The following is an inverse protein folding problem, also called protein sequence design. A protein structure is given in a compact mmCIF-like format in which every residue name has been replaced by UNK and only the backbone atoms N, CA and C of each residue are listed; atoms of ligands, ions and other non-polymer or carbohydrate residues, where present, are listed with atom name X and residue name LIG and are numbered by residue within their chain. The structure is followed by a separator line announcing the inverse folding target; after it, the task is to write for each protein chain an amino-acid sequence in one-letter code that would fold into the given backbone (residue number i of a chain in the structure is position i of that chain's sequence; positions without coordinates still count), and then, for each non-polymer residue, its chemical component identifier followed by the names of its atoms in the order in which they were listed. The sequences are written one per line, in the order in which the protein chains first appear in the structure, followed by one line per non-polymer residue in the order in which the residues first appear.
data_IF_618361780323
#
_entry.id   IF_618361780323
#
_cell.length_a   1.000
_cell.length_b   1.000
_cell.length_c   1.000
_cell.angle_alpha   90.00
_cell.angle_beta   90.00
_cell.angle_gamma   90.00
#
_symmetry.space_group_name_H-M   'P 1'
#
loop_
_entity.id
_entity.type
_entity.pdbx_description
1 polymer ?
#
# COMPACT_ATOMS: atom_id res chain seq x y z
N UNK A 1 -3.83 2.70 1.54
CA UNK A 1 -4.61 4.08 1.31
C UNK A 1 -3.00 4.62 2.91
N UNK A 2 -2.86 5.88 3.15
CA UNK A 2 -1.96 6.49 3.70
C UNK A 2 -3.10 7.85 4.64
N UNK A 3 -2.51 7.30 5.51
CA UNK A 3 -3.11 7.85 7.06
C UNK A 3 -2.00 9.22 7.14
N UNK A 4 -2.46 10.24 7.37
CA UNK A 4 -2.08 11.39 8.08
C UNK A 4 -2.03 12.17 9.33
N UNK A 5 -1.21 12.28 10.10
CA UNK A 5 -0.94 13.60 11.31
C UNK A 5 -1.39 15.01 10.99
N UNK A 6 -2.55 15.48 11.14
CA UNK A 6 -2.93 16.61 11.21
C UNK A 6 -2.05 17.94 11.52
N UNK A 7 -1.86 17.40 12.98
CA UNK A 7 -1.06 18.07 13.84
C UNK A 7 0.45 18.33 13.26
N UNK A 8 0.72 17.18 13.04
CA UNK A 8 1.95 17.38 12.00
C UNK A 8 2.43 18.33 10.79
N UNK A 9 1.02 17.97 10.09
CA UNK A 9 1.21 18.89 8.66
C UNK A 9 1.16 19.96 9.30
N UNK A 10 -0.16 20.97 10.16
CA UNK A 10 -0.18 22.08 10.37
C UNK A 10 0.94 22.67 11.16
N UNK A 11 1.58 22.16 12.16
CA UNK A 11 2.80 22.37 12.67
C UNK A 11 3.90 23.17 11.79
N UNK A 12 4.20 22.32 10.76
CA UNK A 12 4.90 22.52 9.12
C UNK A 12 4.41 23.49 8.70
N UNK A 13 3.24 24.52 8.24
CA UNK A 13 2.43 25.18 8.13
C UNK A 13 2.38 24.82 6.60
N UNK A 14 1.91 23.54 5.75
CA UNK A 14 1.35 23.04 5.23
C UNK A 14 -0.22 22.97 5.03
N UNK A 15 -0.91 22.55 4.14
CA UNK A 15 -2.31 22.28 3.38
C UNK A 15 -2.29 20.97 4.28
N UNK A 16 -3.90 20.69 4.30
CA UNK A 16 -3.86 19.33 4.12
C UNK A 16 -4.32 18.73 2.89
N UNK A 17 -4.01 17.68 2.65
CA UNK A 17 -3.86 16.79 1.22
C UNK A 17 -4.99 16.92 0.69
N UNK A 18 -6.24 16.99 1.17
CA UNK A 18 -7.65 16.60 0.66
C UNK A 18 -7.95 17.78 -0.58
N UNK A 19 -7.16 18.61 -0.85
CA UNK A 19 -7.93 19.36 -2.25
C UNK A 19 -6.67 19.21 -3.28
N UNK A 20 -5.31 18.61 -3.12
CA UNK A 20 -4.64 18.13 -3.69
C UNK A 20 -4.98 17.02 -4.38
N UNK A 21 -5.18 16.05 -3.51
CA UNK A 21 -6.22 14.57 -4.05
C UNK A 21 -7.34 15.41 -4.94
N UNK A 22 -8.31 15.82 -4.17
CA UNK A 22 -9.65 16.43 -5.43
C UNK A 22 -9.03 16.92 -6.68
N UNK A 23 -8.34 17.85 -6.57
CA UNK A 23 -8.00 18.32 -7.87
C UNK A 23 -6.95 17.44 -9.06
N UNK A 24 -6.79 16.22 -8.49
CA UNK A 24 -5.76 15.09 -9.21
C UNK A 24 -4.46 15.17 -9.29
N UNK A 25 -4.13 15.79 -8.25
CA UNK A 25 -2.68 16.17 -8.26
C UNK A 25 -1.62 15.63 -7.18
N UNK A 26 -2.49 14.45 -6.09
CA UNK A 26 -1.65 13.94 -5.29
C UNK A 26 -1.02 12.84 -5.67
N UNK A 27 0.42 13.43 -6.34
CA UNK A 27 1.52 12.19 -6.70
C UNK A 27 2.38 11.75 -5.54
N UNK A 28 3.45 10.92 -6.04
CA UNK A 28 4.55 10.94 -5.30
C UNK A 28 5.60 12.04 -4.92
N UNK A 29 5.44 12.80 -6.34
CA UNK A 29 6.54 14.15 -6.08
C UNK A 29 6.21 15.15 -4.97
N UNK A 30 4.39 15.28 -5.30
CA UNK A 30 3.79 15.92 -4.03
C UNK A 30 4.00 15.07 -2.44
N UNK A 31 4.08 13.74 -2.63
CA UNK A 31 3.51 13.56 -1.02
C UNK A 31 5.19 13.68 -0.87
N UNK A 32 6.37 13.50 -1.71
CA UNK A 32 7.71 13.75 -0.87
C UNK A 32 8.01 15.31 -0.07
N UNK A 33 7.42 16.72 -0.93
CA UNK A 33 6.98 17.52 -0.54
C UNK A 33 7.12 17.36 1.48
N UNK A 34 5.97 16.58 1.59
CA UNK A 34 4.99 16.12 3.00
C UNK A 34 6.21 16.09 3.87
N UNK A 35 6.96 14.79 3.42
CA UNK A 35 7.40 13.73 4.41
C UNK A 35 9.15 14.15 4.31
N UNK A 36 9.45 14.97 3.58
CA UNK A 36 10.92 15.53 3.41
C UNK A 36 11.19 16.55 4.60
N UNK A 37 10.04 17.35 5.16
CA UNK A 37 10.19 18.01 6.34
C UNK A 37 9.82 17.43 7.63
N UNK A 38 8.70 16.36 7.19
CA UNK A 38 8.63 15.77 8.64
C UNK A 38 9.14 14.89 9.54
N UNK A 39 10.37 14.92 9.42
CA UNK A 39 11.56 14.16 9.60
C UNK A 39 12.36 15.01 10.76
N UNK A 40 12.96 14.33 11.91
CA UNK A 40 13.25 15.44 12.75
C UNK A 40 14.09 14.16 14.05
N UNK A 41 15.39 14.36 14.34
CA UNK A 41 15.82 12.89 15.16
C UNK A 41 15.60 13.71 16.52
N UNK A 42 15.04 14.83 16.79
CA UNK A 42 14.56 15.64 17.99
C UNK A 42 16.06 15.20 19.10
N UNK A 43 17.23 15.48 19.56
CA UNK A 43 17.91 14.61 19.85
C UNK A 43 18.53 13.43 20.14
N UNK A 44 17.70 12.58 19.53
CA UNK A 44 18.08 11.45 19.27
C UNK A 44 19.33 10.82 18.45
N UNK A 45 20.54 10.07 19.00
CA UNK A 45 21.71 9.67 18.46
C UNK A 45 21.61 9.14 16.66
N UNK A 46 19.93 8.25 16.15
CA UNK A 46 20.11 7.55 15.47
C UNK A 46 18.40 7.92 15.41
N UNK A 47 18.20 7.29 13.56
CA UNK A 47 17.07 6.89 12.96
C UNK A 47 15.95 5.53 13.66
N UNK A 48 17.22 5.11 14.21
CA UNK A 48 16.27 3.48 14.84
C UNK A 48 15.15 3.55 15.52
N UNK A 49 14.03 3.07 15.37
CA UNK A 49 12.84 2.74 16.38
C UNK A 49 13.23 2.91 17.76
N UNK A 50 13.06 3.62 18.43
CA UNK A 50 12.83 3.34 20.36
C UNK A 50 11.82 4.23 20.47
N UNK A 51 10.89 3.28 21.43
CA UNK A 51 9.99 3.81 22.36
C UNK A 51 9.37 5.14 22.87
N UNK A 52 10.88 4.98 23.80
CA UNK A 52 11.14 6.23 25.14
C UNK A 52 11.80 7.21 23.76
N UNK A 53 12.18 6.82 22.81
CA UNK A 53 12.94 8.04 21.84
C UNK A 53 12.05 9.64 21.52
N UNK A 54 12.51 10.30 20.45
CA UNK A 54 11.80 11.93 20.26
C UNK A 54 11.86 11.60 18.51
N UNK A 55 12.59 10.78 17.90
CA UNK A 55 12.82 10.45 16.48
C UNK A 55 11.49 11.30 16.34
N UNK A 56 11.08 12.07 14.76
CA UNK A 56 9.95 11.75 14.33
C UNK A 56 10.44 11.55 12.52
N UNK A 57 9.85 10.96 11.72
CA UNK A 57 9.35 10.64 11.06
C UNK A 57 8.68 11.23 9.49
N UNK A 58 9.04 11.12 8.44
CA UNK A 58 8.00 11.71 7.19
C UNK A 58 6.77 10.85 6.94
N UNK A 59 7.82 9.35 7.03
CA UNK A 59 6.92 8.11 6.59
C UNK A 59 6.84 7.00 7.31
N UNK A 60 6.12 5.93 7.52
CA UNK A 60 6.62 4.77 8.38
C UNK A 60 5.66 3.56 6.97
N UNK A 61 6.09 2.39 7.00
CA UNK A 61 5.14 1.49 6.53
C UNK A 61 5.74 0.27 6.92
N UNK A 62 5.15 -0.76 6.43
CA UNK A 62 5.95 -2.09 6.41
C UNK A 62 6.77 -2.62 5.02
N UNK A 63 7.91 -2.50 4.75
CA UNK A 63 8.79 -3.28 3.69
C UNK A 63 8.17 -5.01 4.23
N UNK A 64 8.45 -5.45 2.80
CA UNK A 64 8.76 -4.73 1.47
C UNK A 64 6.97 -4.88 0.73
N UNK A 65 6.17 -5.08 1.26
CA UNK A 65 4.67 -5.28 0.43
C UNK A 65 4.32 -3.56 0.19
N UNK A 66 4.80 -2.81 0.99
CA UNK A 66 4.14 -1.74 0.52
C UNK A 66 5.13 -0.75 -0.78
N UNK A 67 6.12 -1.05 -1.06
CA UNK A 67 6.83 -0.82 -2.07
C UNK A 67 6.32 -1.65 -3.27
N UNK A 68 5.65 -2.78 -2.85
CA UNK A 68 4.73 -3.66 -4.10
C UNK A 68 4.14 -2.59 -4.76
N UNK A 69 3.38 -2.45 -3.60
CA UNK A 69 2.25 -1.67 -3.49
C UNK A 69 2.20 -0.43 -4.31
N UNK A 70 3.26 0.63 -3.74
CA UNK A 70 3.84 1.49 -4.87
C UNK A 70 3.92 1.36 -6.01
N UNK A 71 4.41 0.26 -6.72
CA UNK A 71 4.38 0.27 -7.94
C UNK A 71 2.96 0.17 -8.55
N UNK A 72 2.24 -0.73 -7.96
CA UNK A 72 0.89 -1.28 -8.16
C UNK A 72 -0.05 -0.01 -8.63
N UNK A 73 0.16 0.72 -7.97
CA UNK A 73 -0.70 2.67 -7.97
C UNK A 73 -0.09 2.64 -8.84
N UNK A 74 1.37 2.46 -9.43
CA UNK A 74 1.66 3.91 -10.87
C UNK A 74 1.34 2.80 -11.80
N UNK A 75 0.36 1.85 -11.83
CA UNK A 75 0.21 0.88 -12.86
C UNK A 75 1.57 -0.10 -13.17
N UNK A 76 2.42 0.02 -12.93
CA UNK A 76 3.74 -1.00 -13.11
C UNK A 76 3.57 -1.87 -12.43
N UNK A 77 2.73 -3.19 -12.06
CA UNK A 77 2.80 -4.63 -12.01
C UNK A 77 3.97 -5.06 -11.99
N UNK A 78 4.55 -5.72 -11.77
CA UNK A 78 5.55 -7.02 -11.73
C UNK A 78 5.47 -7.27 -12.67
N UNK A 79 4.40 -8.46 -12.41
CA UNK A 79 3.76 -9.64 -13.19
C UNK A 79 2.42 -9.17 -13.45
N UNK A 80 1.93 -9.33 -14.24
CA UNK A 80 0.46 -9.25 -15.23
C UNK A 80 -0.11 -10.10 -15.40
N UNK A 81 -1.53 -10.57 -14.78
CA UNK A 81 -2.39 -12.00 -15.40
C UNK A 81 -2.80 -10.72 -16.55
N UNK A 82 -3.14 -11.41 -17.55
CA UNK A 82 -3.87 -10.85 -18.94
C UNK A 82 -4.54 -12.38 -19.60
N UNK A 83 -5.49 -12.12 -20.33
CA UNK A 83 -6.46 -12.89 -20.95
C UNK A 83 -5.63 -14.41 -20.87
N UNK A 84 -5.62 -14.99 -19.72
CA UNK A 84 -5.24 -16.43 -18.90
C UNK A 84 -3.85 -16.69 -18.83
N UNK A 85 -3.32 -15.71 -19.17
CA UNK A 85 -1.86 -15.72 -19.34
C UNK A 85 -0.88 -14.61 -18.13
N UNK A 86 0.20 -15.20 -17.36
CA UNK A 86 0.73 -13.64 -16.81
C UNK A 86 2.06 -14.06 -17.41
N UNK A 87 2.74 -12.78 -17.65
CA UNK A 87 4.10 -12.10 -18.02
C UNK A 87 5.09 -10.89 -16.99
N UNK A 88 5.88 -11.56 -16.91
CA UNK A 88 6.92 -10.61 -16.10
C UNK A 88 6.89 -9.33 -16.80
N UNK A 89 5.91 -8.11 -16.29
CA UNK A 89 6.67 -6.87 -16.54
C UNK A 89 7.12 -6.17 -16.04
N UNK A 90 7.96 -6.37 -14.95
CA UNK A 90 8.97 -6.08 -14.33
C UNK A 90 10.06 -5.25 -15.61
N UNK A 91 10.59 -3.79 -15.37
CA UNK A 91 11.87 -3.71 -16.72
C UNK A 91 11.08 -3.50 -17.92
N UNK A 92 9.96 -2.98 -17.73
CA UNK A 92 8.90 -2.81 -19.26
C UNK A 92 8.27 -1.46 -19.18
N UNK A 93 8.42 -0.66 -20.34
CA UNK A 93 7.40 0.68 -20.26
C UNK A 93 8.24 1.62 -19.08
N UNK A 94 7.71 2.45 -18.55
CA UNK A 94 8.53 3.48 -17.67
C UNK A 94 8.13 2.99 -16.21
N UNK A 95 8.63 1.78 -16.20
CA UNK A 95 9.37 0.34 -14.93
C UNK A 95 10.23 1.45 -14.09
N UNK A 96 11.55 1.12 -14.85
CA UNK A 96 12.68 1.82 -14.25
C UNK A 96 12.30 3.18 -13.68
N UNK A 97 12.03 4.07 -14.14
CA UNK A 97 11.44 5.90 -14.08
C UNK A 97 10.66 5.52 -12.81
N UNK A 98 9.59 4.48 -12.49
CA UNK A 98 9.30 4.30 -11.34
C UNK A 98 9.77 3.65 -10.50
N UNK A 99 10.96 3.07 -10.19
CA UNK A 99 11.46 2.71 -9.50
C UNK A 99 12.54 3.67 -8.71
N UNK A 100 13.42 4.60 -9.87
CA UNK A 100 14.09 5.90 -9.39
C UNK A 100 13.53 6.68 -8.81
N UNK A 101 12.06 7.25 -9.15
CA UNK A 101 11.31 7.81 -8.26
C UNK A 101 10.85 7.71 -6.86
N UNK A 102 10.77 6.20 -6.89
CA UNK A 102 10.01 5.52 -5.72
C UNK A 102 11.51 5.53 -4.55
N UNK A 103 12.84 5.36 -5.31
CA UNK A 103 14.20 5.26 -4.32
C UNK A 103 14.16 6.75 -4.17
N UNK A 104 13.77 8.37 -4.75
CA UNK A 104 14.05 9.40 -4.08
C UNK A 104 13.03 9.14 -3.29
N UNK A 105 11.99 9.31 -3.21
CA UNK A 105 10.68 9.38 -1.89
C UNK A 105 10.85 8.64 -0.90
N UNK A 106 11.36 7.37 -1.00
CA UNK A 106 11.58 5.93 0.20
C UNK A 106 13.08 5.94 0.32
N UNK A 107 14.01 6.61 -0.11
CA UNK A 107 15.65 6.21 -0.24
C UNK A 107 16.40 6.90 0.48
N UNK A 108 15.62 8.36 1.14
CA UNK A 108 16.23 8.99 2.30
C UNK A 108 16.29 8.56 3.16
N UNK A 109 17.55 8.15 4.12
CA UNK A 109 17.40 8.21 5.55
C UNK A 109 17.04 8.84 6.13
N UNK A 110 15.99 8.98 7.32
CA UNK A 110 15.52 9.63 8.30
C UNK A 110 14.07 10.42 7.38
N UNK A 111 13.87 10.06 6.62
CA UNK A 111 12.66 10.93 6.14
C UNK A 111 11.66 9.41 6.15
N UNK A 112 12.32 8.46 6.32
CA UNK A 112 11.16 7.10 6.70
C UNK A 112 11.93 5.92 7.64
N UNK A 113 10.64 4.96 7.67
CA UNK A 113 10.95 4.42 8.94
C UNK A 113 9.80 3.11 8.31
N UNK A 114 10.70 1.60 7.65
CA UNK A 114 10.18 1.05 7.36
C UNK A 114 10.32 -0.56 8.40
N UNK A 115 9.40 -1.04 8.61
CA UNK A 115 9.43 -2.09 9.40
C UNK A 115 9.58 -3.53 8.62
N UNK A 116 9.99 -4.67 9.24
CA UNK A 116 9.70 -5.48 8.92
C UNK A 116 9.39 -6.57 9.85
N UNK A 117 8.60 -7.88 9.43
CA UNK A 117 8.15 -8.66 10.21
C UNK A 117 8.95 -9.86 11.20
N UNK A 118 10.61 -9.96 10.31
CA UNK A 118 11.44 -10.40 11.01
C UNK A 118 12.27 -9.79 12.06
N UNK A 119 12.27 -8.19 12.43
CA UNK A 119 12.95 -7.28 13.08
C UNK A 119 12.25 -6.66 14.46
N UNK A 120 11.66 -6.02 13.51
CA UNK A 120 10.31 -5.21 14.67
C UNK A 120 8.68 -5.04 14.33
N UNK A 121 8.17 -5.85 13.37
CA UNK A 121 6.72 -6.10 13.10
C UNK A 121 6.08 -4.99 12.90
N UNK A 122 4.99 -4.56 13.76
CA UNK A 122 4.22 -3.46 13.71
C UNK A 122 4.91 -2.00 14.38
N UNK A 123 6.00 -2.24 14.39
CA UNK A 123 6.64 -0.94 15.19
C UNK A 123 6.45 0.32 13.93
N UNK A 124 6.16 0.48 12.73
CA UNK A 124 5.12 1.43 11.92
C UNK A 124 4.02 2.01 12.62
N UNK A 125 3.20 0.89 12.92
CA UNK A 125 1.54 1.82 13.30
C UNK A 125 2.01 2.08 14.56
N UNK A 126 2.64 1.53 15.57
CA UNK A 126 3.30 2.05 17.02
C UNK A 126 3.58 3.59 16.57
N UNK A 127 4.79 4.19 15.41
CA UNK A 127 5.12 5.37 15.37
C UNK A 127 4.36 6.26 15.22
N UNK A 128 3.23 5.78 14.40
CA UNK A 128 2.06 7.01 13.70
C UNK A 128 1.37 6.74 15.14
N UNK A 129 0.70 5.96 15.56
CA UNK A 129 -0.07 6.45 16.65
C UNK A 129 0.64 6.78 17.81
N UNK A 130 2.07 7.10 17.95
CA UNK A 130 2.78 7.91 19.22
C UNK A 130 2.68 9.35 18.85
N UNK A 131 1.92 9.99 17.55
CA UNK A 131 2.55 11.01 17.29
C UNK A 131 3.78 11.24 16.22
N UNK A 132 4.22 10.26 16.04
CA UNK A 132 5.75 10.49 15.40
C UNK A 132 5.78 10.52 14.29
N UNK A 133 4.97 10.05 13.05
CA UNK A 133 5.01 9.70 11.99
C UNK A 133 3.72 11.49 11.21
N UNK A 134 4.51 11.59 10.02
CA UNK A 134 3.59 12.32 9.41
C UNK A 134 2.45 11.79 8.79
N UNK A 135 3.05 10.43 7.91
CA UNK A 135 2.26 9.75 7.19
C UNK A 135 2.70 8.02 7.79
N UNK A 136 1.50 7.81 7.34
CA UNK A 136 1.30 5.97 7.63
C UNK A 136 0.98 5.36 6.84
N UNK A 137 1.33 4.29 5.68
CA UNK A 137 0.46 3.56 4.49
C UNK A 137 0.57 2.50 5.28
N UNK A 138 -1.27 1.88 5.14
CA UNK A 138 -1.66 0.91 5.74
C UNK A 138 -2.89 0.47 5.30
N UNK A 139 -3.92 -0.66 5.30
CA UNK A 139 -4.82 -0.97 4.87
C UNK A 139 -5.72 -0.21 5.61
N UNK A 140 -7.10 0.21 5.11
CA UNK A 140 -8.39 1.37 5.05
C UNK A 140 -8.28 0.74 6.80
N UNK A 141 -8.50 -0.54 7.02
CA UNK A 141 -9.13 -1.04 8.53
C UNK A 141 -8.03 -0.79 9.67
N UNK A 142 -6.86 -0.83 9.24
CA UNK A 142 -5.56 -0.62 9.91
C UNK A 142 -5.85 0.06 11.56
N UNK A 143 -6.61 0.72 11.84
CA UNK A 143 -6.76 1.48 13.15
C UNK A 143 -8.13 0.51 13.99
N UNK A 144 -8.34 -0.15 13.03
CA UNK A 144 -9.22 -1.27 13.67
C UNK A 144 -8.55 -2.41 14.27
N UNK A 145 -7.33 -3.15 13.99
CA UNK A 145 -6.85 -4.42 14.64
C UNK A 145 -6.44 -4.06 15.88
N UNK A 146 -5.84 -3.13 16.15
CA UNK A 146 -5.10 -2.73 17.55
C UNK A 146 -5.94 -1.82 18.22
N UNK A 147 -7.05 -0.89 17.69
CA UNK A 147 -7.24 0.31 19.17
C UNK A 147 -6.13 1.15 18.97
N UNK A 148 -4.74 1.28 17.83
CA UNK A 148 -3.80 1.92 18.23
C UNK A 148 -4.25 3.54 17.52
N UNK A 149 -4.98 4.06 16.80
CA UNK A 149 -5.13 5.02 16.63
C UNK A 149 -6.21 5.99 17.32
N UNK A 150 -7.37 4.60 17.89
CA UNK A 150 -8.18 5.12 18.45
C UNK A 150 -7.83 5.94 19.68
N UNK A 151 -6.67 5.51 20.13
CA UNK A 151 -6.03 5.92 21.40
C UNK A 151 -4.91 7.44 21.21
N UNK A 152 -4.68 7.48 19.83
CA UNK A 152 -3.79 8.45 19.33
C UNK A 152 -4.26 10.05 20.05
N UNK A 153 -3.93 10.47 20.59
CA UNK A 153 -4.18 12.18 21.38
C UNK A 153 -4.22 13.52 19.36
N UNK A 154 -3.50 12.97 18.57
CA UNK A 154 -3.35 13.91 17.50
C UNK A 154 -4.54 13.59 16.69
N UNK A 155 -5.32 14.25 15.81
CA UNK A 155 -6.10 13.43 14.91
C UNK A 155 -5.65 13.65 13.80
N UNK A 156 -6.26 12.75 12.78
CA UNK A 156 -5.51 11.73 11.77
C UNK A 156 -6.82 11.98 10.51
N UNK A 157 -6.02 11.76 9.35
CA UNK A 157 -7.25 12.05 7.85
C UNK A 157 -6.42 10.95 7.47
N UNK A 158 -7.52 10.50 5.95
CA UNK A 158 -7.32 9.33 4.94
C UNK A 158 -7.07 10.01 3.82
N UNK A 159 -5.77 9.44 2.71
CA UNK A 159 -5.91 10.22 1.79
C UNK A 159 -5.90 8.37 0.53
N UNK A 160 -6.59 8.49 -0.72
CA UNK A 160 -5.53 7.44 -1.15
C UNK A 160 -4.16 7.20 -1.73
N UNK A 161 -3.52 6.08 -2.46
CA UNK A 161 -2.21 6.15 -2.54
C UNK A 161 -1.81 7.16 -3.41
N UNK A 162 -0.78 7.48 -3.72
CA UNK A 162 -0.23 8.52 -4.57
C UNK A 162 0.00 8.38 -5.78
N UNK A 163 -0.98 9.08 -7.30
CA UNK A 163 -0.22 8.68 -8.54
C UNK A 163 1.26 8.79 -8.75
N UNK A 164 1.83 8.31 -9.79
CA UNK A 164 3.27 8.70 -10.50
C UNK A 164 2.67 9.65 -11.28
N UNK A 165 1.99 10.08 -12.05
CA UNK A 165 1.90 11.53 -12.88
C UNK A 165 0.22 11.59 -13.00
N UNK A 166 -0.28 13.03 -12.73
CA UNK A 166 -1.05 13.99 -12.44
C UNK A 166 -2.34 13.40 -13.55
N UNK A 167 -2.11 12.90 -14.71
CA UNK A 167 -2.77 12.39 -15.67
C UNK A 167 -2.95 11.03 -15.53
N UNK A 168 -2.48 10.39 -14.72
CA UNK A 168 -3.11 8.84 -13.99
C UNK A 168 -4.15 9.06 -13.56
N UNK A 169 -4.79 7.74 -13.05
CA UNK A 169 -5.95 7.45 -12.03
C UNK A 169 -5.54 7.04 -10.68
N UNK A 170 -6.56 7.17 -9.93
CA UNK A 170 -6.25 6.75 -8.64
C UNK A 170 -6.74 5.45 -8.55
N UNK A 171 -5.27 4.50 -7.93
CA UNK A 171 -5.66 3.20 -7.75
C UNK A 171 -5.04 2.72 -6.62
N UNK A 172 -5.93 2.01 -5.97
CA UNK A 172 -5.88 2.04 -3.91
C UNK A 172 -5.32 -0.07 -4.05
N UNK A 173 -4.32 -0.39 -3.96
CA UNK A 173 -4.26 -1.58 -4.25
C UNK A 173 -4.78 -2.46 -3.22
N UNK A 174 -5.31 -3.59 -3.17
CA UNK A 174 -6.14 -4.12 -1.45
C UNK A 174 -4.59 -5.17 -1.21
N UNK A 175 -5.07 -4.92 0.23
CA UNK A 175 -3.64 -5.66 0.91
C UNK A 175 -3.40 -7.22 0.58
N UNK A 176 -2.47 -7.15 0.75
CA UNK A 176 -1.68 -9.06 0.43
C UNK A 176 -2.31 -10.15 1.24
N UNK A 177 -2.80 -9.73 2.40
CA UNK A 177 -3.73 -10.44 3.44
C UNK A 177 -4.96 -10.56 3.33
N UNK A 178 -5.83 -10.27 1.69
CA UNK A 178 -6.82 -10.67 1.11
C UNK A 178 -7.08 -12.07 1.24
N UNK A 179 -8.14 -12.80 1.37
CA UNK A 179 -8.79 -13.63 1.57
C UNK A 179 -9.32 -13.65 0.17
N UNK A 180 -9.20 -14.81 -0.48
CA UNK A 180 -10.09 -15.41 -1.54
C UNK A 180 -10.89 -16.61 -1.10
N UNK A 181 -11.96 -16.33 -1.87
CA UNK A 181 -12.79 -17.74 -2.16
C UNK A 181 -13.15 -18.41 -2.57
N UNK A 182 -12.22 -19.50 -2.66
CA UNK A 182 -12.39 -20.66 -3.56
C UNK A 182 -13.24 -22.32 -3.36
N UNK A 183 -13.56 -22.68 -4.40
CA UNK A 183 -14.53 -23.73 -4.45
C UNK A 183 -13.24 -25.09 -5.06
N UNK A 184 -13.20 -25.83 -4.06
CA UNK A 184 -12.63 -26.98 -4.13
C UNK A 184 -13.23 -27.69 -4.97
N UNK A 185 -12.38 -28.69 -5.96
CA UNK A 185 -12.28 -29.16 -6.96
C UNK A 185 -13.43 -30.73 -6.84
N UNK A 186 -13.69 -30.72 -5.66
CA UNK A 186 -14.42 -31.98 -5.08
C UNK A 186 -15.65 -31.71 -5.07
N UNK A 187 -16.01 -30.31 -5.36
CA UNK A 187 -17.41 -29.63 -5.44
C UNK A 187 -18.31 -30.42 -6.57
N UNK A 188 -19.28 -31.23 -5.88
CA UNK A 188 -20.02 -31.23 -7.37
C UNK A 188 -21.22 -31.11 -7.58
N UNK A 189 -21.27 -30.08 -6.71
CA UNK A 189 -22.70 -28.93 -6.93
C UNK A 189 -22.58 -27.52 -7.20
N UNK A 190 -21.99 -27.35 -8.06
CA UNK A 190 -21.02 -26.08 -8.93
C UNK A 190 -22.04 -24.94 -9.08
N UNK A 191 -23.42 -25.46 -9.37
CA UNK A 191 -24.16 -24.34 -9.90
C UNK A 191 -25.66 -24.01 -8.65
N UNK A 192 -25.17 -25.04 -7.46
CA UNK A 192 -25.70 -24.17 -6.22
C UNK A 192 -24.93 -23.88 -5.79
N UNK A 193 -23.85 -24.04 -5.71
CA UNK A 193 -22.64 -23.19 -4.84
C UNK A 193 -22.37 -21.90 -5.59
N UNK A 194 -22.41 -21.59 -6.88
CA UNK A 194 -22.55 -20.54 -8.12
C UNK A 194 -23.57 -19.66 -7.96
N UNK A 195 -24.74 -20.25 -7.42
CA UNK A 195 -26.18 -19.06 -7.09
C UNK A 195 -25.80 -19.04 -5.82
N UNK A 196 -25.63 -19.52 -4.77
CA UNK A 196 -25.21 -19.07 -3.53
C UNK A 196 -24.26 -17.68 -3.46
N UNK A 197 -22.99 -18.06 -3.84
CA UNK A 197 -21.70 -17.24 -4.01
C UNK A 197 -22.38 -15.83 -4.60
N UNK A 198 -23.12 -16.08 -5.51
CA UNK A 198 -23.81 -14.73 -6.17
C UNK A 198 -24.83 -14.03 -5.57
N UNK A 199 -26.03 -14.84 -4.47
CA UNK A 199 -26.57 -13.97 -3.92
C UNK A 199 -25.93 -13.53 -2.79
N UNK A 200 -24.99 -14.15 -2.30
CA UNK A 200 -24.13 -13.94 -0.91
C UNK A 200 -23.47 -12.40 -1.14
N UNK A 201 -22.88 -12.37 -2.52
CA UNK A 201 -21.96 -11.40 -2.72
C UNK A 201 -23.35 -9.94 -3.27
N UNK A 202 -24.35 -10.63 -4.44
CA UNK A 202 -25.62 -8.85 -4.22
C UNK A 202 -25.69 -8.63 -2.80
N UNK A 203 -26.00 -9.50 -1.58
CA UNK A 203 -26.58 -8.80 -0.66
C UNK A 203 -25.50 -8.13 0.32
N UNK A 204 -24.24 -8.86 0.09
CA UNK A 204 -22.88 -8.10 0.37
C UNK A 204 -22.59 -6.58 0.09
N UNK A 205 -22.72 -6.92 -1.26
CA UNK A 205 -22.98 -5.45 -2.11
C UNK A 205 -23.95 -4.37 -1.75
N UNK A 206 -25.38 -4.82 -1.68
CA UNK A 206 -26.64 -4.02 -1.42
C UNK A 206 -26.73 -3.66 0.16
N UNK A 207 -26.15 -4.61 0.89
CA UNK A 207 -26.47 -4.36 2.48
C UNK A 207 -25.19 -4.13 3.26
N UNK A 208 -24.01 -5.13 3.03
CA UNK A 208 -22.65 -4.55 3.79
C UNK A 208 -21.85 -3.52 3.60
N UNK A 209 -21.57 -3.85 2.47
CA UNK A 209 -20.50 -2.60 1.99
C UNK A 209 -21.01 -1.51 2.40
N UNK A 210 -22.20 -0.46 2.24
CA UNK A 210 -22.73 0.56 2.31
C UNK A 210 -22.25 0.58 3.94
N UNK A 211 -23.11 0.13 4.63
CA UNK A 211 -22.10 -0.07 6.42
C UNK A 211 -21.49 0.14 6.50
N UNK A 212 -20.65 -0.81 6.34
CA UNK A 212 -19.50 -0.56 6.43
C UNK A 212 -18.43 0.48 6.38
N UNK A 213 -19.02 0.90 4.92
CA UNK A 213 -18.06 2.56 4.31
C UNK A 213 -18.76 3.66 5.37
N UNK A 214 -19.93 4.05 5.15
CA UNK A 214 -21.07 4.53 5.54
C UNK A 214 -21.14 4.55 7.39
N UNK A 215 -21.23 3.63 7.51
CA UNK A 215 -21.35 3.67 9.45
C UNK A 215 -19.94 3.12 10.16
N UNK A 216 -19.28 1.99 9.94
CA UNK A 216 -18.31 1.46 10.40
C UNK A 216 -16.96 2.41 10.47
N UNK A 217 -16.38 2.61 8.98
CA UNK A 217 -15.46 3.60 9.09
C UNK A 217 -15.70 4.65 9.07
N UNK A 218 -16.64 5.60 8.98
CA UNK A 218 -17.42 6.74 9.80
C UNK A 218 -17.21 7.32 10.81
N UNK A 219 -18.00 6.15 11.80
CA UNK A 219 -17.95 6.11 13.20
C UNK A 219 -16.45 6.19 13.98
N UNK A 220 -15.69 5.20 13.03
CA UNK A 220 -14.02 4.86 13.46
C UNK A 220 -13.14 5.88 12.95
N UNK A 221 -13.29 6.46 11.70
CA UNK A 221 -12.05 7.07 11.30
C UNK A 221 -12.40 8.53 10.91
N UNK A 222 -13.36 8.96 10.59
CA UNK A 222 -14.01 10.00 9.93
C UNK A 222 -14.12 11.05 11.51
N UNK A 223 -13.22 12.24 11.87
CA UNK A 223 -13.13 13.11 12.59
C UNK A 223 -13.51 15.12 11.55
N UNK A 224 -13.40 14.13 10.22
CA UNK A 224 -14.38 15.24 9.33
C UNK A 224 -14.79 14.72 7.67
N UNK A 225 -15.32 15.61 7.04
CA UNK A 225 -16.35 15.29 5.81
C UNK A 225 -15.56 15.08 4.86
N UNK A 226 -14.11 15.35 4.83
CA UNK A 226 -13.27 15.36 3.24
C UNK A 226 -12.87 13.87 3.42
N UNK A 227 -12.35 13.22 4.94
CA UNK A 227 -12.48 12.19 4.82
C UNK A 227 -13.14 11.23 4.17
N UNK A 228 -14.78 11.87 4.09
CA UNK A 228 -15.53 10.10 3.62
C UNK A 228 -15.67 10.14 2.07
N UNK A 229 -15.22 11.48 1.03
CA UNK A 229 -14.57 11.61 -0.31
C UNK A 229 -13.00 11.09 -0.10
N UNK A 230 -12.51 11.06 0.20
CA UNK A 230 -11.22 10.28 0.04
C UNK A 230 -11.32 8.49 0.33
N UNK A 231 -12.45 8.23 1.07
CA UNK A 231 -13.01 6.78 1.13
C UNK A 231 -13.33 6.08 0.26
N UNK A 232 -14.19 6.98 -0.60
CA UNK A 232 -15.22 6.70 -2.40
C UNK A 232 -13.99 6.57 -2.78
N UNK A 233 -13.01 7.48 -3.49
CA UNK A 233 -12.09 7.22 -4.46
C UNK A 233 -11.32 6.03 -4.08
N UNK A 234 -10.77 5.73 -2.30
CA UNK A 234 -9.98 4.72 -1.94
C UNK A 234 -10.53 3.18 -2.51
N UNK A 235 -12.09 3.11 -2.40
CA UNK A 235 -13.40 2.31 -2.11
C UNK A 235 -13.25 1.69 -4.03
N UNK A 236 -13.62 2.92 -5.13
CA UNK A 236 -13.82 2.66 -6.53
C UNK A 236 -12.61 2.79 -7.19
N UNK A 237 -11.17 3.01 -6.80
CA UNK A 237 -9.83 2.74 -7.08
C UNK A 237 -9.25 1.52 -7.23
N UNK A 238 -10.11 0.53 -6.24
CA UNK A 238 -9.46 -0.97 -5.49
C UNK A 238 -8.80 -1.96 -6.76
N UNK A 239 -7.98 -2.24 -6.34
CA UNK A 239 -7.41 -3.34 -8.18
C UNK A 239 -6.56 -4.37 -6.82
N UNK A 240 -6.76 -5.66 -7.22
CA UNK A 240 -5.83 -6.75 -6.79
C UNK A 240 -4.57 -7.14 -7.68
N UNK A 241 -3.79 -7.22 -6.77
CA UNK A 241 -2.24 -7.84 -7.49
C UNK A 241 -2.11 -8.69 -7.29
N UNK A 242 -2.44 -9.88 -8.15
CA UNK A 242 -3.36 -11.16 -8.75
C UNK A 242 -1.88 -12.20 -8.26
N UNK A 243 -0.44 -11.67 -8.68
CA UNK A 243 0.77 -12.55 -8.31
C UNK A 243 0.78 -12.82 -7.27
N UNK A 244 0.13 -11.95 -5.98
CA UNK A 244 0.45 -12.34 -4.31
C UNK A 244 0.03 -14.15 -4.47
N UNK A 245 -1.30 -14.28 -4.63
CA UNK A 245 -2.18 -15.26 -4.42
C UNK A 245 -1.61 -16.70 -5.03
N UNK A 246 -0.56 -16.67 -6.21
CA UNK A 246 0.05 -17.79 -6.49
C UNK A 246 1.70 -17.30 -5.83
N UNK A 247 2.16 -16.33 -5.38
CA UNK A 247 3.15 -16.54 -4.44
C UNK A 247 4.39 -15.64 -5.35
N UNK A 248 4.01 -15.15 -6.71
CA UNK A 248 5.10 -15.05 -7.72
C UNK A 248 5.79 -14.05 -7.65
N UNK A 249 6.98 -14.16 -7.63
CA UNK A 249 8.42 -12.65 -7.77
C UNK A 249 8.69 -12.37 -6.39
N UNK A 250 8.46 -13.25 -5.30
CA UNK A 250 8.93 -13.12 -4.26
C UNK A 250 10.25 -12.39 -4.15
N UNK A 251 10.92 -12.69 -4.94
CA UNK A 251 12.73 -12.40 -4.53
C UNK A 251 13.08 -11.28 -5.27
N UNK A 252 12.19 -10.94 -6.48
CA UNK A 252 12.33 -9.77 -7.47
C UNK A 252 11.93 -8.27 -6.35
N UNK A 253 10.35 -8.82 -5.78
CA UNK A 253 10.00 -7.48 -5.45
C UNK A 253 10.45 -7.17 -3.59
N UNK A 254 11.19 -8.44 -3.30
CA UNK A 254 12.01 -8.26 -1.79
C UNK A 254 12.94 -7.55 -2.26
N UNK A 255 13.99 -7.82 -3.48
CA UNK A 255 14.84 -7.37 -3.67
C UNK A 255 15.02 -6.01 -4.11
N UNK A 256 14.24 -5.25 -5.17
CA UNK A 256 13.59 -3.91 -5.30
C UNK A 256 13.42 -3.10 -4.30
N UNK A 257 12.40 -3.54 -3.18
CA UNK A 257 12.04 -3.13 -1.98
C UNK A 257 13.13 -2.69 -1.10
N UNK A 258 14.18 -3.70 -0.80
CA UNK A 258 15.31 -3.06 -0.01
C UNK A 258 16.34 -2.40 -0.87
N UNK A 259 16.97 -2.08 -2.26
CA UNK A 259 17.35 -1.45 -2.90
C UNK A 259 16.18 -0.11 -3.03
N UNK A 260 15.38 0.02 -3.04
CA UNK A 260 14.55 1.14 -2.94
C UNK A 260 14.50 2.38 -1.42
N UNK A 261 14.02 1.36 -0.47
CA UNK A 261 14.72 1.52 0.60
C UNK A 261 15.40 2.26 1.57
N UNK A 262 16.47 1.42 0.82
CA UNK A 262 17.98 1.63 1.24
C UNK A 262 18.85 2.92 0.72
N UNK A 263 18.07 3.36 -0.67
CA UNK A 263 18.48 4.27 -1.21
C UNK A 263 19.75 4.35 -2.50
N UNK A 264 19.56 3.13 -2.41
CA UNK A 264 20.85 2.34 -3.60
C UNK A 264 20.87 2.38 -4.82
N UNK A 265 19.21 2.02 -5.47
CA UNK A 265 18.78 2.14 -6.32
C UNK A 265 19.09 1.02 -7.25
N UNK A 266 19.27 0.61 -8.42
CA UNK A 266 20.04 -0.46 -9.45
C UNK A 266 18.47 -1.63 -9.51
N UNK A 267 17.56 -0.62 -9.94
CA UNK A 267 16.67 -1.59 -10.73
C UNK A 267 16.76 -2.68 -11.54
N UNK A 268 17.62 -2.08 -12.33
CA UNK A 268 17.66 -2.79 -13.79
C UNK A 268 18.89 -3.87 -12.97
N UNK A 269 19.56 -4.01 -12.70
CA UNK A 269 20.55 -5.04 -12.31
C UNK A 269 19.58 -5.76 -11.66
N UNK A 270 18.62 -5.69 -10.74
CA UNK A 270 17.70 -6.60 -9.58
C UNK A 270 16.72 -7.51 -11.15
N UNK A 271 16.09 -6.66 -12.28
CA UNK A 271 14.99 -7.23 -12.74
C UNK A 271 15.83 -8.16 -13.11
N UNK A 272 17.65 -7.62 -14.12
CA UNK A 272 18.12 -8.68 -14.64
C UNK A 272 18.53 -10.42 -14.07
N UNK A 273 19.20 -9.71 -12.69
CA UNK A 273 19.36 -10.99 -12.08
C UNK A 273 18.03 -11.85 -11.61
N UNK A 274 17.11 -11.44 -11.45
CA UNK A 274 15.98 -12.38 -10.91
C UNK A 274 14.85 -12.42 -11.87
N UNK A 275 14.83 -11.97 -13.75
CA UNK A 275 14.07 -12.52 -14.50
C UNK A 275 13.70 -13.80 -14.72
N UNK A 276 14.75 -14.51 -15.53
CA UNK A 276 14.39 -16.07 -15.36
C UNK A 276 14.19 -16.80 -14.46
N UNK A 277 14.73 -16.79 -13.18
CA UNK A 277 14.22 -17.24 -12.42
C UNK A 277 12.49 -16.80 -11.73
N UNK A 278 11.60 -15.87 -12.25
CA UNK A 278 10.26 -15.20 -12.16
C UNK A 278 9.70 -15.56 -12.95
N UNK A 279 10.42 -15.81 -14.03
CA UNK A 279 9.78 -16.58 -15.46
C UNK A 279 9.60 -17.76 -15.59
N UNK A 280 10.49 -18.45 -14.61
CA UNK A 280 10.37 -19.79 -14.92
C UNK A 280 9.12 -20.39 -13.32
N UNK A 281 8.97 -19.24 -12.37
CA UNK A 281 7.78 -19.20 -11.74
C UNK A 281 6.75 -19.28 -12.09
N UNK A 282 6.71 -17.94 -12.72
CA UNK A 282 5.38 -18.24 -13.83
C UNK A 282 4.83 -19.26 -14.81
N UNK A 283 6.08 -19.52 -15.72
CA UNK A 283 5.81 -20.89 -16.48
C UNK A 283 5.25 -22.13 -15.66
N UNK A 284 5.53 -22.17 -14.42
CA UNK A 284 5.34 -23.74 -13.60
C UNK A 284 3.91 -23.37 -12.97
N UNK A 285 3.52 -21.98 -12.88
CA UNK A 285 2.17 -21.91 -12.30
C UNK A 285 1.52 -22.01 -13.29
N UNK A 286 1.33 -21.74 -14.82
CA UNK A 286 0.41 -21.62 -15.94
C UNK A 286 0.43 -23.18 -16.60
N UNK A 287 1.58 -23.83 -16.40
CA UNK A 287 1.65 -25.28 -17.11
C UNK A 287 0.58 -25.74 -15.88
N UNK A 288 0.47 -25.52 -14.48
CA UNK A 288 -0.66 -26.24 -13.35
C UNK A 288 -1.94 -25.67 -13.65
N UNK A 289 -2.29 -24.38 -14.48
CA UNK A 289 -3.68 -23.44 -14.31
C UNK A 289 -3.73 -24.80 -15.88
N UNK A 290 -3.41 -24.90 -16.57
CA UNK A 290 -3.68 -25.31 -18.03
C UNK A 290 -3.90 -26.61 -18.11
N UNK A 291 -3.05 -27.41 -17.18
CA UNK A 291 -2.69 -29.15 -16.93
C UNK A 291 -4.46 -29.57 -16.91
N UNK A 292 -5.60 -28.47 -16.66
CA UNK A 292 -6.65 -29.13 -15.67
C UNK A 292 -7.92 -28.51 -17.21
#
# INVERSE_FOLDING_TARGET
CLYFNRRMIEDHQLDLPYDTVKAGKWTFDELYKYISVGANLNGDESWDWNKDGNSVYGFTSMQPDFITQAFVCTGNKQIKFEDGNAKLMAGTGNFYDVADKLTKVFGEKGTDFFSNDKTNGSHYEMVFAAGRSMFCAMEIKGGDGGRKFSDMKDDYGIVPMPKYDENDDYVSPVAVWTYFMTIPVTNTKLDETAIILDAMSYLSYRDIVPKYYDVVLQLKHIRDDETSEMLDIIRDSRTYYTAYAFGLGEKLRSSLANAITSGQGGASSIVATYKDSTVAEIDKVMEAINSK
#
